data_IF_608512297109
#
_entry.id   IF_608512297109
#
_cell.length_a   1.000
_cell.length_b   1.000
_cell.length_c   1.000
_cell.angle_alpha   90.00
_cell.angle_beta   90.00
_cell.angle_gamma   90.00
#
_symmetry.space_group_name_H-M   'P 1'
#
loop_
_entity.id
_entity.type
_entity.pdbx_description
1 polymer ?
#
# COMPACT_ATOMS: atom_id res chain seq x y z
N UNK A 1 5.00 -13.43 10.75
CA UNK A 1 5.70 -13.01 9.49
C UNK A 1 5.96 -11.48 9.89
N UNK A 2 7.48 -11.55 9.66
CA UNK A 2 8.04 -10.20 8.67
C UNK A 2 7.32 -9.33 7.47
N UNK A 3 6.55 -8.08 8.53
CA UNK A 3 6.08 -7.82 6.94
C UNK A 3 6.17 -6.08 6.98
N UNK A 4 6.66 -5.83 5.31
CA UNK A 4 6.78 -4.59 4.93
C UNK A 4 5.57 -3.68 4.31
N UNK A 5 5.34 -2.21 4.94
CA UNK A 5 3.79 -1.96 4.49
C UNK A 5 4.23 -0.74 3.49
N UNK A 6 3.60 -0.52 2.59
CA UNK A 6 3.33 0.63 1.62
C UNK A 6 2.28 0.76 1.70
N UNK A 7 2.35 1.84 1.53
CA UNK A 7 0.78 3.17 1.56
C UNK A 7 0.85 4.63 1.64
N UNK A 8 -0.34 5.72 1.54
CA UNK A 8 0.11 6.39 1.68
C UNK A 8 -1.40 7.26 2.14
N UNK A 9 -2.59 7.43 1.42
CA UNK A 9 -3.66 8.12 2.16
C UNK A 9 -4.43 7.21 3.15
N UNK A 10 -5.39 8.12 3.72
CA UNK A 10 -6.12 6.82 5.39
C UNK A 10 -7.06 5.82 4.62
N UNK A 11 -7.35 5.49 3.52
CA UNK A 11 -8.09 4.09 2.86
C UNK A 11 -6.60 3.20 3.47
N UNK A 12 -5.35 3.20 3.16
CA UNK A 12 -4.27 2.27 3.76
C UNK A 12 -4.12 2.30 5.22
N UNK A 13 -4.71 3.30 5.90
CA UNK A 13 -4.25 3.07 7.18
C UNK A 13 -5.24 2.03 8.12
N UNK A 14 -6.35 1.47 7.38
CA UNK A 14 -6.84 0.38 7.99
C UNK A 14 -6.13 -0.95 7.71
N UNK A 15 -5.74 -1.13 6.67
CA UNK A 15 -4.88 -2.59 6.42
C UNK A 15 -3.65 -2.23 7.33
N UNK A 16 -3.13 -1.15 7.44
CA UNK A 16 -1.88 -0.89 8.31
C UNK A 16 -2.05 -1.63 9.71
N UNK A 17 -3.21 -0.19 10.45
CA UNK A 17 -3.56 -1.11 11.98
C UNK A 17 -3.99 -2.46 11.98
N UNK A 18 -5.08 -3.07 11.20
CA UNK A 18 -5.27 -4.68 11.19
C UNK A 18 -3.54 -5.68 11.16
N UNK A 19 -2.77 -5.01 10.42
CA UNK A 19 -1.58 -6.13 10.52
C UNK A 19 -0.79 -5.61 11.87
N UNK A 20 -0.52 -4.34 12.60
CA UNK A 20 -0.24 -4.01 13.48
C UNK A 20 -0.83 -4.89 14.72
N UNK A 21 -1.96 -4.92 14.50
CA UNK A 21 -2.63 -5.64 15.89
C UNK A 21 -2.92 -7.15 15.48
N UNK A 22 -2.20 -7.47 14.59
CA UNK A 22 -1.95 -8.81 14.56
C UNK A 22 -0.60 -9.72 15.25
N UNK A 23 -0.97 -10.60 15.08
CA UNK A 23 0.89 -11.21 15.73
C UNK A 23 1.85 -11.50 14.21
N UNK A 24 2.23 -10.26 13.53
CA UNK A 24 2.51 -9.95 12.60
C UNK A 24 3.36 -9.21 13.04
N UNK A 25 4.77 -9.27 12.56
CA UNK A 25 5.57 -8.17 12.75
C UNK A 25 6.07 -6.85 11.88
N UNK A 26 5.28 -5.37 11.80
CA UNK A 26 5.66 -4.26 10.72
C UNK A 26 7.09 -3.95 11.05
N UNK A 27 7.85 -4.55 10.01
CA UNK A 27 9.49 -3.99 10.69
C UNK A 27 9.68 -2.81 9.87
N UNK A 28 9.10 -2.13 8.54
CA UNK A 28 9.17 -0.85 8.14
C UNK A 28 7.84 -0.31 7.21
N UNK A 29 7.23 0.75 7.24
CA UNK A 29 6.27 1.40 6.46
C UNK A 29 7.15 2.38 5.48
N UNK A 30 6.64 1.97 4.31
CA UNK A 30 7.40 2.87 3.27
C UNK A 30 5.94 3.88 2.95
N UNK A 31 5.89 4.97 2.69
CA UNK A 31 4.88 6.31 2.72
C UNK A 31 5.48 7.66 1.68
N UNK A 32 4.63 7.77 0.73
CA UNK A 32 5.16 9.16 -0.11
C UNK A 32 6.19 10.04 0.80
N UNK A 33 6.86 11.03 -0.10
CA UNK A 33 7.12 12.43 0.83
C UNK A 33 6.33 13.53 1.54
N UNK A 34 6.90 13.58 2.04
CA UNK A 34 6.24 14.93 2.56
C UNK A 34 5.89 16.39 1.61
N UNK A 35 4.76 16.55 1.72
CA UNK A 35 4.87 17.86 0.59
C UNK A 35 3.86 19.07 1.04
N UNK A 36 4.60 20.35 0.63
CA UNK A 36 4.26 21.29 1.09
C UNK A 36 2.30 21.73 0.27
N UNK A 37 1.93 21.77 1.26
CA UNK A 37 -0.07 21.87 1.51
C UNK A 37 -0.51 22.94 1.87
N UNK A 38 -1.73 23.66 1.52
CA UNK A 38 -2.98 24.60 1.49
C UNK A 38 -1.94 26.16 1.83
N UNK A 39 -2.74 26.81 2.31
CA UNK A 39 -2.27 28.16 2.26
C UNK A 39 -1.27 28.44 3.22
N UNK A 40 0.23 28.78 3.47
CA UNK A 40 0.78 29.16 4.02
C UNK A 40 2.50 27.64 3.91
N UNK A 41 1.85 27.05 2.97
CA UNK A 41 2.80 25.55 2.65
C UNK A 41 3.31 24.85 3.78
N UNK A 42 2.48 24.52 4.59
CA UNK A 42 2.65 23.99 6.11
C UNK A 42 2.94 22.83 5.17
N UNK A 43 4.25 21.84 6.11
CA UNK A 43 4.64 20.13 5.56
C UNK A 43 3.69 19.59 5.98
N UNK A 44 2.95 18.70 4.98
CA UNK A 44 1.49 18.01 5.07
C UNK A 44 2.42 16.59 5.40
N UNK A 45 2.52 15.64 6.41
CA UNK A 45 2.58 13.72 6.64
C UNK A 45 1.40 13.11 5.66
N UNK A 46 1.36 12.55 4.78
CA UNK A 46 0.74 11.43 4.48
C UNK A 46 0.09 10.81 5.84
N UNK A 47 -1.12 10.15 5.67
CA UNK A 47 -2.24 9.73 7.41
C UNK A 47 -1.16 8.63 7.88
N UNK A 48 -0.57 7.58 6.34
CA UNK A 48 0.12 6.60 6.63
C UNK A 48 1.23 6.80 7.56
N UNK A 49 1.73 8.19 7.36
CA UNK A 49 3.36 8.59 8.08
C UNK A 49 2.96 8.64 9.44
N UNK A 50 1.62 9.65 10.08
CA UNK A 50 1.00 10.34 11.07
C UNK A 50 1.21 8.86 12.04
N UNK A 51 0.15 7.68 11.51
CA UNK A 51 -0.11 6.43 12.04
C UNK A 51 1.65 5.82 12.63
N UNK A 52 2.47 5.63 11.44
CA UNK A 52 3.95 5.34 11.66
C UNK A 52 4.39 5.84 12.65
N UNK A 53 4.41 7.08 12.76
CA UNK A 53 4.91 8.27 14.14
C UNK A 53 4.02 7.66 15.22
N UNK A 54 3.01 7.74 15.92
CA UNK A 54 2.51 7.40 16.44
C UNK A 54 2.46 6.04 17.66
N UNK A 55 2.72 5.10 16.45
CA UNK A 55 3.23 3.72 16.67
C UNK A 55 4.68 3.48 16.66
N UNK A 56 5.38 4.76 16.29
CA UNK A 56 6.97 3.87 16.76
C UNK A 56 7.55 3.20 15.38
N UNK A 57 6.85 3.04 14.22
CA UNK A 57 7.28 2.26 13.10
C UNK A 57 8.48 2.99 11.85
N UNK A 58 9.36 1.97 11.74
CA UNK A 58 10.74 2.49 10.70
C UNK A 58 9.82 3.25 9.71
N UNK A 59 10.47 4.50 9.22
CA UNK A 59 9.40 5.05 8.19
C UNK A 59 10.59 5.05 6.84
N UNK A 60 10.02 4.96 5.62
CA UNK A 60 10.82 5.14 4.23
C UNK A 60 10.31 6.00 3.71
N UNK A 61 10.80 6.89 2.86
CA UNK A 61 10.23 7.86 2.15
C UNK A 61 11.06 7.67 0.87
N UNK A 62 10.98 7.18 0.47
CA UNK A 62 12.07 7.18 -1.03
C UNK A 62 11.05 8.41 -2.53
N UNK A 63 12.13 9.41 -2.71
CA UNK A 63 11.53 9.91 -3.96
C UNK A 63 11.57 9.06 -5.04
N UNK A 64 12.36 8.22 -5.42
CA UNK A 64 12.69 7.03 -6.59
C UNK A 64 12.65 6.21 -6.12
N UNK A 65 11.64 5.25 -6.50
CA UNK A 65 11.48 3.69 -6.43
C UNK A 65 12.65 2.47 -6.71
N UNK A 66 13.25 3.44 -7.78
CA UNK A 66 14.67 2.08 -8.27
C UNK A 66 16.10 3.01 -8.11
N UNK A 67 15.76 3.58 -6.73
CA UNK A 67 17.51 3.84 -6.36
C UNK A 67 17.93 2.91 -5.61
N UNK A 68 19.17 2.91 -5.75
CA UNK A 68 20.04 1.21 -5.62
C UNK A 68 20.15 1.53 -4.05
N UNK A 69 20.32 2.76 -3.27
CA UNK A 69 20.40 2.84 -1.90
C UNK A 69 18.79 2.25 -1.33
N UNK A 70 17.50 2.36 -1.57
CA UNK A 70 16.15 2.51 -0.85
C UNK A 70 16.39 1.02 -1.38
N UNK A 71 16.92 0.77 -2.72
CA UNK A 71 16.15 -1.28 -2.76
C UNK A 71 17.27 -1.73 -1.85
N UNK A 72 18.72 -1.72 -1.65
CA UNK A 72 19.26 -2.10 -0.44
C UNK A 72 19.16 -2.07 0.64
N UNK A 73 18.25 -0.92 1.24
CA UNK A 73 17.57 -0.79 2.11
C UNK A 73 16.22 -1.24 2.53
N UNK A 74 15.53 -1.43 1.48
CA UNK A 74 14.50 -2.52 1.60
C UNK A 74 15.02 -4.00 1.91
N UNK A 75 15.93 -4.80 1.40
CA UNK A 75 16.52 -5.83 1.46
C UNK A 75 16.98 -5.92 2.89
N UNK A 76 17.45 -4.82 3.79
CA UNK A 76 18.22 -5.30 4.65
C UNK A 76 17.26 -5.67 6.14
N UNK A 77 15.80 -5.36 5.76
CA UNK A 77 14.84 -5.47 6.49
C UNK A 77 14.73 -6.91 6.87
N UNK A 78 14.92 -7.77 5.76
CA UNK A 78 14.68 -9.31 5.72
C UNK A 78 12.82 -9.70 5.59
N UNK A 79 12.13 -8.74 5.11
CA UNK A 79 10.61 -8.91 5.44
C UNK A 79 10.40 -10.17 4.70
N UNK A 80 9.54 -10.94 4.58
CA UNK A 80 8.47 -12.37 4.18
C UNK A 80 7.94 -11.42 3.34
N UNK A 81 7.28 -10.86 3.72
CA UNK A 81 6.03 -10.29 2.66
C UNK A 81 6.23 -9.09 2.45
N UNK A 82 5.59 -8.17 0.99
CA UNK A 82 5.42 -7.08 0.98
C UNK A 82 3.87 -6.36 1.08
N UNK A 83 3.08 -6.18 1.72
CA UNK A 83 1.50 -5.74 1.58
C UNK A 83 1.49 -3.82 0.99
N UNK A 84 1.13 -3.58 0.00
CA UNK A 84 1.02 -2.62 -0.56
C UNK A 84 -0.74 -1.97 -0.51
N UNK A 85 -0.87 -0.91 -0.23
CA UNK A 85 -2.21 -0.77 -0.49
C UNK A 85 -2.34 1.15 -0.92
N UNK A 86 -3.28 1.15 -1.84
CA UNK A 86 -2.87 2.49 -2.72
C UNK A 86 -1.62 3.38 -2.70
N UNK A 87 -0.79 3.04 -3.18
CA UNK A 87 0.77 3.34 -3.45
C UNK A 87 0.65 3.19 -4.74
N UNK A 88 2.45 3.88 -4.98
CA UNK A 88 2.55 3.97 -6.59
C UNK A 88 3.09 2.71 -7.01
N UNK A 89 2.90 2.65 -8.59
CA UNK A 89 3.33 1.43 -9.50
C UNK A 89 4.50 1.26 -8.63
N UNK A 90 4.80 0.30 -8.63
CA UNK A 90 5.87 -0.83 -8.10
C UNK A 90 6.59 -1.43 -8.89
N UNK A 91 8.09 -1.13 -9.36
CA UNK A 91 9.06 -1.78 -10.50
C UNK A 91 9.02 -2.85 -9.78
N UNK A 92 9.67 -4.01 -10.68
CA UNK A 92 9.48 -5.66 -10.69
C UNK A 92 10.80 -5.76 -9.77
N UNK A 93 11.88 -5.03 -9.73
CA UNK A 93 13.37 -4.89 -9.28
C UNK A 93 13.09 -4.43 -7.39
N UNK A 94 12.19 -4.18 -6.67
CA UNK A 94 11.28 -3.99 -5.34
C UNK A 94 10.36 -5.18 -5.49
N UNK A 95 9.34 -5.38 -6.01
CA UNK A 95 8.13 -6.20 -5.51
C UNK A 95 8.96 -7.39 -6.12
N UNK A 96 9.61 -7.67 -6.11
CA UNK A 96 10.48 -9.49 -6.13
C UNK A 96 11.57 -9.63 -5.13
N UNK A 97 11.63 -8.57 -4.17
CA UNK A 97 12.71 -8.94 -3.04
C UNK A 97 11.93 -9.68 -2.43
N UNK A 98 10.36 -9.46 -1.45
CA UNK A 98 10.16 -10.65 -0.53
C UNK A 98 10.00 -11.93 -0.94
N UNK A 99 10.62 -12.84 -0.65
CA UNK A 99 10.19 -14.71 -0.67
C UNK A 99 9.00 -14.68 -0.51
N UNK A 100 7.77 -14.61 -0.44
CA UNK A 100 6.59 -14.81 -0.32
C UNK A 100 5.68 -13.72 -1.08
N UNK A 101 6.73 -12.84 -1.91
CA UNK A 101 6.03 -12.25 -2.96
C UNK A 101 5.44 -10.97 -2.65
N UNK A 102 4.46 -9.48 -2.83
CA UNK A 102 4.33 -8.29 -2.54
C UNK A 102 2.61 -8.89 -2.90
N UNK A 103 1.69 -8.01 -1.89
CA UNK A 103 0.60 -8.55 -1.52
C UNK A 103 -0.21 -7.19 -1.83
N UNK A 104 -1.20 -6.89 -2.81
CA UNK A 104 -1.98 -5.32 -2.95
C UNK A 104 -3.41 -5.92 -2.50
N UNK A 105 -3.81 -4.33 -1.78
CA UNK A 105 -5.20 -4.83 -1.24
C UNK A 105 -5.70 -3.61 -2.27
N UNK A 106 -6.87 -3.72 -2.95
CA UNK A 106 -7.01 -3.36 -3.95
C UNK A 106 -8.64 -2.98 -3.97
N UNK A 107 -9.23 -1.47 -4.09
CA UNK A 107 -10.68 -1.29 -3.82
C UNK A 107 -11.74 -1.14 -4.84
N UNK A 108 -11.50 -2.50 -5.23
CA UNK A 108 -12.44 -2.42 -6.11
C UNK A 108 -13.10 -4.47 -6.04
N UNK A 109 -13.88 -4.33 -6.33
CA UNK A 109 -14.10 -6.18 -6.96
C UNK A 109 -13.60 -6.58 -8.32
N UNK A 110 -12.35 -7.07 -8.05
CA UNK A 110 -11.32 -7.10 -9.74
C UNK A 110 -12.43 -8.12 -10.46
N UNK A 111 -12.76 -8.09 -11.59
CA UNK A 111 -11.92 -7.55 -12.43
C UNK A 111 -12.19 -6.08 -12.86
N UNK A 112 -13.25 -5.64 -12.36
CA UNK A 112 -13.76 -4.07 -12.38
C UNK A 112 -12.69 -3.20 -11.12
N UNK A 113 -12.90 -1.94 -12.11
CA UNK A 113 -12.36 -0.78 -11.91
C UNK A 113 -10.79 -1.22 -11.67
N UNK A 114 -9.98 -1.68 -12.14
CA UNK A 114 -8.75 -1.69 -12.29
C UNK A 114 -7.95 -0.13 -12.33
N UNK A 115 -6.74 -0.15 -11.82
CA UNK A 115 -6.30 1.42 -11.97
C UNK A 115 -6.72 2.09 -10.71
N UNK A 116 -6.58 3.20 -11.22
CA UNK A 116 -6.74 4.18 -9.95
C UNK A 116 -7.97 4.49 -9.55
N UNK A 117 -8.19 5.05 -8.71
CA UNK A 117 -9.57 5.53 -7.62
C UNK A 117 -10.76 5.04 -8.40
N UNK A 118 -10.55 3.34 -8.19
CA UNK A 118 -11.79 2.41 -8.14
C UNK A 118 -12.59 2.36 -7.11
N UNK A 119 -12.55 3.44 -5.86
CA UNK A 119 -14.02 3.67 -5.11
C UNK A 119 -14.66 5.09 -5.64
N UNK A 120 -13.91 5.70 -6.53
CA UNK A 120 -14.69 7.64 -7.29
C UNK A 120 -15.38 6.39 -8.01
N UNK A 121 -14.85 5.68 -8.74
CA UNK A 121 -15.85 5.32 -10.14
C UNK A 121 -16.67 4.52 -9.87
N UNK A 122 -16.69 3.23 -9.04
CA UNK A 122 -17.84 2.96 -7.99
C UNK A 122 -18.82 3.95 -7.33
N UNK A 123 -18.99 4.71 -7.20
CA UNK A 123 -19.79 6.44 -6.90
C UNK A 123 -20.26 6.95 -7.89
N UNK A 124 -19.17 7.53 -8.81
CA UNK A 124 -19.74 8.12 -9.88
C UNK A 124 -20.62 7.19 -10.82
N UNK A 125 -20.41 6.01 -10.84
CA UNK A 125 -20.88 5.27 -11.98
C UNK A 125 -22.45 4.90 -11.24
N UNK A 126 -22.76 4.92 -9.89
CA UNK A 126 -23.94 4.73 -9.65
C UNK A 126 -24.30 2.97 -9.01
N UNK A 127 -22.85 2.22 -8.68
CA UNK A 127 -22.96 1.05 -8.02
C UNK A 127 -23.73 0.88 -6.80
N UNK A 128 -24.22 0.39 -6.33
CA UNK A 128 -24.83 -0.07 -4.95
C UNK A 128 -23.89 -0.77 -4.69
N UNK A 129 -22.99 -1.78 -4.83
CA UNK A 129 -21.94 -2.50 -4.27
C UNK A 129 -20.92 -2.16 -4.65
N UNK A 130 -19.69 -2.49 -3.58
CA UNK A 130 -18.08 -2.39 -4.10
C UNK A 130 -17.62 -3.15 -3.20
N UNK A 131 -15.68 -3.36 -3.45
CA UNK A 131 -15.09 -4.26 -2.57
C UNK A 131 -13.82 -4.03 -2.23
N UNK A 132 -13.39 -5.40 -1.52
CA UNK A 132 -11.74 -5.22 -2.12
C UNK A 132 -11.62 -6.38 -2.45
N UNK A 133 -10.63 -6.25 -2.91
CA UNK A 133 -9.52 -7.24 -3.45
C UNK A 133 -8.48 -7.80 -3.07
N UNK A 134 -7.83 -8.82 -2.82
CA UNK A 134 -6.36 -9.20 -2.55
C UNK A 134 -6.14 -9.94 -3.84
N UNK A 135 -4.43 -9.63 -3.95
CA UNK A 135 -4.05 -10.02 -5.19
C UNK A 135 -2.11 -10.19 -5.08
N UNK A 136 -1.55 -10.95 -5.42
CA UNK A 136 -0.11 -10.83 -5.58
C UNK A 136 0.26 -9.95 -6.51
N UNK A 137 1.29 -9.57 -6.95
CA UNK A 137 1.56 -8.39 -7.96
C UNK A 137 2.50 -9.26 -8.89
N UNK A 138 2.06 -8.91 -10.15
CA UNK A 138 3.07 -9.69 -11.56
C UNK A 138 3.42 -8.22 -12.35
N UNK A 139 3.68 -8.75 -13.32
CA UNK A 139 3.89 -7.68 -14.81
C UNK A 139 2.63 -7.07 -15.32
N UNK A 140 1.79 -7.31 -15.01
CA UNK A 140 0.41 -6.95 -15.34
C UNK A 140 0.01 -6.01 -14.03
N UNK A 141 -1.13 -4.90 -14.69
CA UNK A 141 -1.94 -3.66 -13.26
C UNK A 141 -2.55 -4.33 -13.20
N UNK A 142 -3.06 -4.45 -11.84
CA UNK A 142 -4.17 -5.23 -11.02
C UNK A 142 -4.66 -6.79 -11.86
N UNK A 143 -3.65 -7.78 -11.92
CA UNK A 143 -3.68 -8.73 -12.39
C UNK A 143 -3.44 -10.17 -12.50
N UNK A 144 -2.64 -9.99 -10.94
CA UNK A 144 -1.75 -10.84 -10.42
C UNK A 144 -3.23 -12.18 -9.95
N UNK A 145 -2.50 -12.95 -9.19
CA UNK A 145 -3.40 -14.16 -8.82
C UNK A 145 -4.43 -13.54 -6.99
N UNK A 146 -5.55 -13.69 -7.78
CA UNK A 146 -6.49 -12.85 -6.71
C UNK A 146 -6.54 -14.22 -5.46
N UNK A 147 -6.46 -13.63 -4.49
CA UNK A 147 -7.00 -14.83 -3.29
C UNK A 147 -7.70 -14.47 -2.28
N UNK A 148 -8.41 -13.35 -2.42
CA UNK A 148 -9.26 -13.10 -1.80
C UNK A 148 -10.39 -11.33 -2.26
N UNK A 149 -11.56 -11.86 -1.90
CA UNK A 149 -12.54 -10.36 -1.95
C UNK A 149 -13.70 -10.14 -0.87
N UNK A 150 -13.78 -8.89 -0.39
CA UNK A 150 -15.09 -9.09 0.07
C UNK A 150 -15.93 -7.68 -0.49
N UNK A 151 -17.05 -8.02 -0.41
CA UNK A 151 -18.07 -6.90 -0.67
C UNK A 151 -18.21 -6.28 -0.15
N UNK A 152 -18.49 -5.11 -0.09
CA UNK A 152 -19.16 -3.55 0.76
C UNK A 152 -20.32 -2.93 0.06
N UNK A 153 -21.40 -2.98 0.59
CA UNK A 153 -22.60 -1.63 0.34
C UNK A 153 -21.90 -0.39 -0.41
N UNK A 154 -22.90 0.35 -0.73
CA UNK A 154 -22.63 1.60 -1.02
C UNK A 154 -23.69 2.23 -0.24
#
# INVERSE_FOLDING_TARGET
MRVLFMGTPEFAVGTLDAIYNSHHEIVAVVTATDKPSGRGLKIQHSEVKEYALIHNLPILQPEKLKDPEFIDTLKSFNADIFVVVAFRMLPEVVYSIPKMGTFNVHASLLPNYRGAAPIHHAVINGEKETGVTTFFLNQEIDKGDIKGNKKVAI
#
